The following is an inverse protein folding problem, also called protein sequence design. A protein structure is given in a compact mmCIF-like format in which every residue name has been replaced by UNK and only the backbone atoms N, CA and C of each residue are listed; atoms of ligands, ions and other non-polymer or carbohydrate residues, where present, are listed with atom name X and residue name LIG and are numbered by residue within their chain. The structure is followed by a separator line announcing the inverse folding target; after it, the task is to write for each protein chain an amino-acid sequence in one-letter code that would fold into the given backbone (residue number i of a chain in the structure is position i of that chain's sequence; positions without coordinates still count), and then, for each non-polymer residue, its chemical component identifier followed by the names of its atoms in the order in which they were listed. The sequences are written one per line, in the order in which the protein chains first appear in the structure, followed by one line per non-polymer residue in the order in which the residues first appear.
data_IF_640838627303
#
_entry.id   IF_640838627303
#
_cell.length_a   1.000
_cell.length_b   1.000
_cell.length_c   1.000
_cell.angle_alpha   90.00
_cell.angle_beta   90.00
_cell.angle_gamma   90.00
#
_symmetry.space_group_name_H-M   'P 1'
#
loop_
_entity.id
_entity.type
_entity.pdbx_description
1 polymer ?
#
# COMPACT_ATOMS: atom_id res chain seq x y z
N UNK A 1 -7.20 -66.81 34.02
CA UNK A 1 -7.81 -66.68 33.54
C UNK A 1 -7.36 -64.96 32.89
N UNK A 2 -6.86 -64.81 31.56
CA UNK A 2 -6.64 -63.97 30.56
C UNK A 2 -7.58 -62.88 30.46
N UNK A 3 -7.77 -61.62 30.66
CA UNK A 3 -8.64 -60.64 29.80
C UNK A 3 -7.71 -59.69 28.90
N UNK A 4 -7.45 -59.84 27.73
CA UNK A 4 -6.84 -58.84 27.00
C UNK A 4 -7.78 -57.90 26.36
N UNK A 5 -7.83 -56.63 26.99
CA UNK A 5 -8.27 -55.43 26.74
C UNK A 5 -7.09 -55.08 25.20
N UNK A 6 -7.25 -55.14 24.25
CA UNK A 6 -6.77 -54.53 22.97
C UNK A 6 -7.04 -52.76 22.87
N UNK A 7 -5.67 -52.37 23.30
CA UNK A 7 -5.19 -50.53 23.26
C UNK A 7 -6.12 -50.74 21.22
N UNK A 8 -6.92 -49.80 21.50
CA UNK A 8 -7.46 -49.91 19.65
C UNK A 8 -6.83 -48.18 19.99
N UNK A 9 -5.87 -47.44 18.90
CA UNK A 9 -5.77 -46.42 18.51
C UNK A 9 -6.65 -46.12 17.84
N UNK A 10 -7.50 -44.79 18.77
CA UNK A 10 -8.17 -43.81 17.54
C UNK A 10 -7.81 -42.90 16.75
N UNK A 11 -6.86 -43.02 15.69
CA UNK A 11 -6.48 -42.38 14.74
C UNK A 11 -7.46 -40.98 14.77
N UNK A 12 -7.37 -39.85 15.34
CA UNK A 12 -8.13 -38.67 14.93
C UNK A 12 -7.34 -38.35 14.13
N UNK A 13 -7.96 -38.26 12.90
CA UNK A 13 -7.31 -37.12 11.50
C UNK A 13 -7.97 -35.78 11.90
N UNK A 14 -7.12 -34.92 12.40
CA UNK A 14 -6.89 -33.75 12.33
C UNK A 14 -7.03 -33.47 11.08
N UNK A 15 -7.79 -33.10 10.22
CA UNK A 15 -7.82 -32.46 8.91
C UNK A 15 -7.47 -30.78 9.08
N UNK A 16 -6.48 -30.79 9.51
CA UNK A 16 -6.44 -28.97 9.21
C UNK A 16 -6.59 -29.10 7.97
N UNK A 17 -7.70 -28.33 7.77
CA UNK A 17 -7.97 -27.06 6.99
C UNK A 17 -7.08 -25.78 6.92
N UNK A 18 -5.41 -26.10 6.25
CA UNK A 18 -4.68 -24.96 6.21
C UNK A 18 -5.44 -24.31 5.20
N UNK A 19 -6.63 -23.37 5.43
CA UNK A 19 -6.81 -22.28 4.65
C UNK A 19 -5.19 -21.94 4.08
N UNK A 20 -4.63 -22.03 3.41
CA UNK A 20 -3.67 -21.48 2.85
C UNK A 20 -4.17 -19.97 2.70
N UNK A 21 -4.45 -19.25 3.29
CA UNK A 21 -4.17 -17.57 3.17
C UNK A 21 -3.39 -17.25 2.32
N UNK A 22 -3.11 -17.28 0.99
CA UNK A 22 -2.56 -16.31 -0.26
C UNK A 22 -2.43 -15.02 0.77
N UNK A 23 -1.98 -14.98 1.68
CA UNK A 23 -1.65 -13.53 2.52
C UNK A 23 -0.74 -13.06 1.53
N UNK A 24 -1.20 -12.39 0.16
CA UNK A 24 -0.57 -11.51 -1.01
C UNK A 24 -1.21 -10.79 0.21
N UNK A 25 -0.20 -9.34 0.66
CA UNK A 25 -1.01 -8.04 1.42
C UNK A 25 -1.74 -7.43 0.48
N UNK A 26 -2.77 -7.44 0.97
CA UNK A 26 -4.12 -7.05 0.95
C UNK A 26 -4.01 -5.21 -0.13
N UNK A 27 -2.80 -4.36 0.18
CA UNK A 27 -2.84 -3.52 -0.23
C UNK A 27 -1.70 -3.60 -1.26
N UNK A 28 -0.85 -4.49 -1.75
CA UNK A 28 -0.06 -5.06 -2.91
C UNK A 28 -1.00 -5.63 -3.96
N UNK A 29 -2.06 -6.29 -3.67
CA UNK A 29 -2.97 -6.72 -4.65
C UNK A 29 -3.82 -5.25 -5.65
N UNK A 30 -4.21 -4.38 -4.55
CA UNK A 30 -4.71 -3.23 -4.57
C UNK A 30 -3.82 -2.57 -5.58
N UNK A 31 -2.65 -2.21 -5.51
CA UNK A 31 -2.02 -1.38 -6.05
C UNK A 31 -1.57 -2.42 -7.56
N UNK A 32 -1.22 -3.54 -7.86
CA UNK A 32 -1.28 -4.43 -9.09
C UNK A 32 -2.27 -3.84 -10.02
N UNK A 33 -3.60 -4.33 -9.02
CA UNK A 33 -5.25 -4.10 -9.83
C UNK A 33 -5.04 -2.59 -10.47
N UNK A 34 -5.00 -1.70 -9.78
CA UNK A 34 -5.39 -0.54 -9.88
C UNK A 34 -3.69 -0.20 -11.28
N UNK A 35 -2.50 -0.55 -11.12
CA UNK A 35 -1.50 -0.72 -12.16
C UNK A 35 -1.97 -1.02 -13.69
N UNK A 36 -2.52 -2.30 -13.24
CA UNK A 36 -3.39 -3.06 -14.90
C UNK A 36 -4.09 -2.20 -15.07
N UNK A 37 -5.39 -1.77 -14.64
CA UNK A 37 -6.57 -0.75 -14.83
C UNK A 37 -6.05 0.58 -15.61
N UNK A 38 -5.08 0.88 -14.48
CA UNK A 38 -4.74 2.13 -15.45
C UNK A 38 -3.84 2.02 -17.17
N UNK A 39 -2.83 0.86 -16.82
CA UNK A 39 -1.97 0.37 -18.08
C UNK A 39 -3.36 0.21 -19.12
N UNK A 40 -4.25 -0.54 -19.00
CA UNK A 40 -5.45 -0.69 -19.58
C UNK A 40 -6.07 0.28 -20.66
N UNK A 41 -6.43 1.26 -19.42
CA UNK A 41 -7.68 2.23 -19.65
C UNK A 41 -6.48 3.84 -19.98
N UNK A 42 -5.37 3.59 -19.83
CA UNK A 42 -4.61 5.12 -20.59
C UNK A 42 -5.24 5.44 -21.33
N UNK A 43 -5.67 5.93 -22.68
CA UNK A 43 -6.08 6.13 -23.64
C UNK A 43 -7.48 6.81 -23.02
N UNK A 44 -8.21 6.04 -22.08
CA UNK A 44 -9.65 7.03 -21.59
C UNK A 44 -8.88 8.09 -20.50
N UNK A 45 -8.22 7.78 -19.78
CA UNK A 45 -7.46 8.75 -18.55
C UNK A 45 -6.61 10.00 -19.41
N UNK A 46 -6.15 9.94 -20.77
CA UNK A 46 -5.59 11.16 -21.35
C UNK A 46 -6.42 11.30 -22.41
N UNK A 47 -7.88 11.39 -22.11
CA UNK A 47 -8.71 11.92 -23.32
C UNK A 47 -9.12 12.90 -23.50
N UNK A 48 -8.54 13.92 -22.46
CA UNK A 48 -8.92 15.32 -22.11
C UNK A 48 -7.22 15.95 -22.42
N UNK A 49 -6.49 16.22 -23.68
CA UNK A 49 -4.83 16.44 -24.22
C UNK A 49 -5.03 17.76 -23.53
N UNK A 50 -5.73 18.21 -23.37
CA UNK A 50 -5.25 19.89 -22.51
C UNK A 50 -5.19 20.22 -20.79
N UNK A 51 -6.15 18.96 -20.44
CA UNK A 51 -5.72 19.42 -18.54
C UNK A 51 -4.00 18.84 -18.23
N UNK A 52 -3.71 19.98 -17.57
CA UNK A 52 -2.56 19.77 -16.94
C UNK A 52 -2.39 19.50 -15.61
N UNK A 53 -1.57 18.63 -15.25
CA UNK A 53 -1.37 18.42 -13.80
C UNK A 53 -0.25 18.19 -13.20
N UNK A 54 0.10 18.71 -12.15
CA UNK A 54 1.57 18.85 -11.65
C UNK A 54 2.00 17.20 -11.05
N UNK A 55 3.14 17.70 -11.52
CA UNK A 55 4.29 16.33 -11.58
C UNK A 55 5.35 16.66 -10.96
N UNK A 56 5.53 15.93 -9.21
CA UNK A 56 5.83 15.82 -8.35
C UNK A 56 7.51 15.41 -8.87
N UNK A 57 8.77 16.25 -8.50
CA UNK A 57 9.89 15.59 -8.87
C UNK A 57 10.47 13.89 -8.05
N UNK A 58 10.56 13.25 -9.33
CA UNK A 58 10.53 11.85 -8.71
C UNK A 58 11.58 11.56 -7.70
N UNK A 59 12.21 12.48 -7.50
CA UNK A 59 13.37 12.34 -6.14
C UNK A 59 12.73 12.74 -4.73
N UNK A 60 11.42 12.84 -4.85
CA UNK A 60 10.74 13.55 -3.96
C UNK A 60 9.56 12.52 -3.57
N UNK A 61 9.04 11.37 -4.05
CA UNK A 61 7.73 10.77 -4.50
C UNK A 61 7.37 10.19 -2.65
N UNK A 62 8.11 10.25 -1.88
CA UNK A 62 7.79 9.61 -0.81
C UNK A 62 7.45 10.84 0.04
N UNK A 63 7.59 12.26 -0.27
CA UNK A 63 7.15 13.47 0.38
C UNK A 63 6.10 13.79 -0.30
N UNK A 64 5.46 13.82 -1.46
CA UNK A 64 4.94 13.91 -2.42
C UNK A 64 3.22 13.55 -1.93
N UNK A 65 2.73 12.68 -1.10
CA UNK A 65 1.85 11.90 -1.28
C UNK A 65 0.39 12.88 -1.87
N UNK A 66 0.21 14.36 -0.91
CA UNK A 66 -1.07 14.97 -0.47
C UNK A 66 -1.42 15.26 -2.66
N UNK A 67 0.22 16.17 -2.75
CA UNK A 67 0.13 16.61 -4.53
C UNK A 67 0.18 15.31 -5.38
N UNK A 68 -0.18 14.25 -5.35
CA UNK A 68 -0.26 12.86 -6.49
C UNK A 68 -1.88 12.57 -5.98
N UNK A 69 -2.04 12.86 -4.64
CA UNK A 69 -3.91 12.38 -4.41
C UNK A 69 -4.50 13.85 -5.12
N UNK A 70 -4.12 15.11 -5.25
CA UNK A 70 -4.89 16.34 -5.24
C UNK A 70 -4.90 15.90 -7.09
N UNK A 71 -3.68 15.81 -7.71
CA UNK A 71 -3.41 15.45 -9.12
C UNK A 71 -4.60 14.16 -9.32
N UNK A 72 -4.74 13.29 -8.51
CA UNK A 72 -5.67 12.10 -8.96
C UNK A 72 -6.93 12.44 -9.10
N UNK A 73 -7.44 13.40 -7.86
CA UNK A 73 -8.41 14.15 -7.64
C UNK A 73 -9.26 14.82 -8.79
N UNK A 74 -7.86 15.60 -9.64
CA UNK A 74 -8.23 16.62 -10.73
C UNK A 74 -7.98 15.35 -11.93
N UNK A 75 -7.61 14.45 -11.99
CA UNK A 75 -8.37 13.72 -13.06
C UNK A 75 -9.03 12.90 -13.34
N UNK A 76 -10.26 12.33 -11.49
CA UNK A 76 -11.27 12.16 -12.20
C UNK A 76 -12.44 12.77 -12.26
N UNK A 77 -12.62 14.51 -11.67
CA UNK A 77 -13.38 15.07 -12.21
C UNK A 77 -13.07 15.60 -13.89
N UNK A 78 -11.77 14.97 -14.44
CA UNK A 78 -12.42 15.11 -15.73
C UNK A 78 -12.59 14.05 -17.06
N UNK A 79 -12.47 12.81 -15.65
CA UNK A 79 -12.71 11.38 -16.60
C UNK A 79 -14.49 11.30 -16.42
N UNK A 80 -14.92 10.92 -17.29
CA UNK A 80 -16.25 10.72 -17.96
C UNK A 80 -16.66 9.19 -16.28
N UNK A 81 -17.92 9.25 -16.10
CA UNK A 81 -17.76 8.07 -15.15
C UNK A 81 -18.75 6.84 -15.90
N UNK A 82 -17.59 6.31 -16.29
CA UNK A 82 -17.39 4.86 -17.02
C UNK A 82 -17.39 3.62 -16.00
N UNK A 83 -18.08 2.47 -15.99
CA UNK A 83 -17.65 1.85 -14.77
C UNK A 83 -16.15 1.40 -14.18
N UNK A 84 -15.89 1.39 -15.39
CA UNK A 84 -14.10 0.92 -15.63
C UNK A 84 -13.34 2.45 -14.62
N UNK A 85 -13.34 3.59 -15.11
CA UNK A 85 -13.05 4.24 -14.45
C UNK A 85 -13.20 4.43 -12.90
N UNK A 86 -14.63 4.74 -13.09
CA UNK A 86 -15.03 4.47 -11.62
C UNK A 86 -13.71 3.68 -10.60
N UNK A 87 -13.97 2.27 -11.40
CA UNK A 87 -12.73 1.31 -10.55
C UNK A 87 -11.65 1.76 -10.37
N UNK A 88 -11.18 2.33 -10.87
CA UNK A 88 -9.40 2.55 -11.05
C UNK A 88 -9.79 3.87 -9.38
N UNK A 89 -10.23 4.80 -9.61
CA UNK A 89 -10.87 5.93 -8.61
C UNK A 89 -11.36 5.80 -7.19
N UNK A 90 -11.59 4.28 -6.87
CA UNK A 90 -12.38 3.70 -5.85
C UNK A 90 -11.12 3.18 -5.19
N UNK A 91 -10.02 2.24 -6.16
CA UNK A 91 -9.28 1.26 -5.92
C UNK A 91 -7.75 2.70 -4.96
N UNK A 92 -7.52 3.90 -5.61
CA UNK A 92 -6.90 4.78 -5.37
C UNK A 92 -7.65 6.01 -3.49
N UNK A 93 -9.04 5.83 -4.08
CA UNK A 93 -9.42 6.21 -2.10
C UNK A 93 -9.32 5.32 -1.59
N UNK A 94 -9.09 4.11 -1.49
CA UNK A 94 -9.07 2.66 -0.32
C UNK A 94 -7.58 3.27 -0.48
N UNK A 95 -6.19 3.17 -1.39
CA UNK A 95 -4.95 3.30 -1.30
C UNK A 95 -4.41 4.66 -0.13
N UNK A 96 -5.07 5.94 -0.84
CA UNK A 96 -5.26 7.35 0.53
C UNK A 96 -5.76 6.87 1.78
N UNK A 97 -6.93 6.04 1.55
CA UNK A 97 -7.06 5.44 3.26
C UNK A 97 -6.33 4.87 4.14
N UNK A 98 -5.49 4.21 3.30
CA UNK A 98 -4.30 2.91 4.10
C UNK A 98 -3.35 3.99 3.93
N UNK A 99 -2.92 5.01 3.70
CA UNK A 99 -1.95 5.61 3.50
C UNK A 99 -2.25 6.66 4.79
N UNK A 100 -3.58 7.50 4.43
CA UNK A 100 -3.21 7.95 6.03
C UNK A 100 -4.05 7.87 7.37
N UNK A 101 -4.57 6.13 7.10
CA UNK A 101 -4.72 5.47 8.42
C UNK A 101 -3.21 5.31 8.81
N UNK A 102 -1.88 4.74 8.27
CA UNK A 102 -0.75 5.35 8.34
C UNK A 102 0.12 6.25 9.35
N UNK A 103 -0.43 7.13 8.37
CA UNK A 103 0.13 8.62 8.94
C UNK A 103 -0.04 9.01 10.44
N UNK A 104 -1.58 8.63 10.78
CA UNK A 104 -2.39 8.29 11.97
C UNK A 104 -1.01 7.71 13.29
N UNK A 105 -0.82 6.93 12.49
CA UNK A 105 -0.06 5.81 13.41
C UNK A 105 1.35 6.53 13.69
N UNK A 106 2.15 7.00 13.24
CA UNK A 106 3.43 8.21 13.30
C UNK A 106 2.95 8.86 14.60
N UNK A 107 2.12 9.13 15.15
CA UNK A 107 1.95 9.53 16.59
C UNK A 107 2.01 8.45 17.65
N UNK A 108 2.95 7.87 17.58
CA UNK A 108 3.47 6.57 18.65
C UNK A 108 3.17 7.06 20.01
N UNK A 109 3.51 6.39 20.74
CA UNK A 109 3.56 6.32 22.61
C UNK A 109 4.25 7.40 22.64
N UNK A 110 4.17 7.99 23.98
CA UNK A 110 5.32 8.73 24.76
C UNK A 110 6.04 8.36 25.12
N UNK A 111 7.46 8.28 25.03
CA UNK A 111 8.97 7.78 25.07
C UNK A 111 9.68 8.64 25.78
N UNK A 112 10.97 7.68 26.42
CA UNK A 112 12.10 8.61 27.09
C UNK A 112 12.68 9.53 25.63
N UNK A 113 13.39 10.42 26.37
CA UNK A 113 14.16 11.35 25.41
C UNK A 113 15.27 10.92 24.77
N UNK A 114 16.06 9.60 25.55
CA UNK A 114 17.36 8.98 25.07
C UNK A 114 16.28 7.99 23.91
N UNK A 115 15.03 7.21 23.48
CA UNK A 115 14.87 6.27 22.82
C UNK A 115 14.25 7.68 21.54
N UNK A 116 14.22 8.33 21.78
CA UNK A 116 13.50 9.65 20.53
C UNK A 116 14.74 10.27 19.86
N UNK A 117 16.03 10.18 20.73
CA UNK A 117 17.10 10.50 19.91
C UNK A 117 17.60 9.41 19.08
N UNK A 118 17.89 7.97 19.53
CA UNK A 118 17.98 7.13 18.68
C UNK A 118 17.18 6.91 17.33
N UNK A 119 16.22 6.97 17.49
CA UNK A 119 14.91 7.28 16.49
C UNK A 119 15.23 8.64 15.46
N UNK A 120 15.87 9.77 16.16
CA UNK A 120 16.21 10.37 15.31
C UNK A 120 17.81 10.41 14.30
N UNK A 121 18.32 9.96 15.28
CA UNK A 121 19.60 9.52 14.56
C UNK A 121 19.61 8.64 13.37
N UNK A 122 18.62 7.64 13.66
CA UNK A 122 18.41 6.59 12.45
C UNK A 122 17.20 7.12 11.99
N UNK A 123 16.62 7.78 11.40
CA UNK A 123 15.89 9.15 10.89
C UNK A 123 16.93 9.61 9.80
N UNK A 124 17.54 10.63 10.16
CA UNK A 124 18.71 11.27 9.98
C UNK A 124 19.83 10.40 9.10
N UNK A 125 20.31 9.14 9.25
CA UNK A 125 20.66 8.26 8.97
C UNK A 125 20.13 8.03 7.16
N UNK A 126 18.81 7.79 7.28
CA UNK A 126 18.11 7.27 6.13
C UNK A 126 17.41 8.66 5.40
N UNK A 127 17.65 9.95 5.85
CA UNK A 127 17.89 10.77 5.05
C UNK A 127 18.54 11.22 4.11
N UNK A 128 19.83 10.88 4.66
CA UNK A 128 21.55 11.03 4.28
C UNK A 128 21.91 10.04 3.45
N UNK A 129 21.10 8.75 3.16
CA UNK A 129 21.33 7.74 2.39
C UNK A 129 20.32 7.47 1.44
N UNK A 130 19.30 8.06 1.92
CA UNK A 130 18.07 7.20 0.79
C UNK A 130 17.74 8.62 0.00
N UNK A 131 17.73 10.01 0.43
CA UNK A 131 16.91 11.64 -0.10
C UNK A 131 17.89 12.06 -0.38
N UNK A 132 19.24 12.17 0.02
CA UNK A 132 20.60 13.15 -0.85
C UNK A 132 20.81 11.98 -2.13
N UNK A 133 20.32 12.06 -3.02
CA UNK A 133 20.99 11.19 -4.38
C UNK A 133 21.56 12.68 -4.86
N UNK A 134 22.32 13.32 -4.27
CA UNK A 134 23.03 14.35 -5.00
C UNK A 134 23.77 13.67 -6.57
N UNK A 135 22.81 14.91 -7.15
CA UNK A 135 23.05 14.89 -8.87
C UNK A 135 24.67 14.94 -8.74
N UNK A 136 24.74 13.67 -9.37
CA UNK A 136 26.23 13.56 -10.36
C UNK A 136 25.92 13.70 -11.77
N UNK A 137 25.77 15.31 -12.30
CA UNK A 137 26.29 15.54 -13.28
C UNK A 137 27.22 14.66 -14.21
#
# INVERSE_FOLDING_TARGET
MMKMFVCLPLLVLWVGCTYGAATGNSVNRLVTETLSLITAHRTLLINNGTLRISIPDPKNHPLCIEEIFQGIETLKNQTAEENVAEKIFQNFSSLKEYITAKEKQCGGERRKVEQFLDYLEDFLRTVNTEWTIESGE
#
